data_IF_593028918572
#
_entry.id   IF_593028918572
#
_cell.length_a   1.000
_cell.length_b   1.000
_cell.length_c   1.000
_cell.angle_alpha   90.00
_cell.angle_beta   90.00
_cell.angle_gamma   90.00
#
_symmetry.space_group_name_H-M   'P 1'
#
loop_
_entity.id
_entity.type
_entity.pdbx_description
1 polymer ?
#
# COMPACT_ATOMS: atom_id res chain seq x y z
N UNK A 1 54.14 0.72 21.27
CA UNK A 1 53.68 1.59 20.03
C UNK A 1 53.35 0.86 19.03
N UNK A 2 52.08 0.71 18.76
CA UNK A 2 52.00 0.18 17.76
C UNK A 2 51.44 1.07 16.16
N UNK A 3 51.83 0.94 14.69
CA UNK A 3 52.02 1.97 14.32
C UNK A 3 51.72 1.70 12.84
N UNK A 4 50.11 1.77 12.48
CA UNK A 4 49.76 0.99 10.68
C UNK A 4 50.19 2.07 10.13
N UNK A 5 50.76 1.90 8.94
CA UNK A 5 50.23 2.59 7.06
C UNK A 5 49.70 1.37 6.34
N UNK A 6 48.74 1.16 5.68
CA UNK A 6 47.59 2.67 4.80
C UNK A 6 47.17 2.07 3.65
N UNK A 7 45.96 1.99 3.28
CA UNK A 7 45.31 1.87 2.50
C UNK A 7 46.08 2.60 1.03
N UNK A 8 45.84 1.55 -0.12
CA UNK A 8 46.51 1.96 -1.09
C UNK A 8 45.19 2.87 -1.73
N UNK A 9 45.70 4.42 -2.25
CA UNK A 9 44.23 5.11 -2.69
C UNK A 9 44.27 4.42 -4.54
N UNK A 10 43.21 4.43 -4.60
CA UNK A 10 41.98 4.02 -6.27
C UNK A 10 43.12 4.72 -7.31
N UNK A 11 43.41 4.48 -8.55
CA UNK A 11 43.70 4.98 -9.57
C UNK A 11 42.91 6.24 -10.04
N UNK A 12 43.64 7.17 -10.52
CA UNK A 12 43.11 8.71 -10.78
C UNK A 12 42.41 8.23 -12.13
N UNK A 13 41.15 9.02 -12.55
CA UNK A 13 40.34 8.98 -13.96
C UNK A 13 41.09 9.87 -15.13
N UNK A 14 41.14 9.60 -16.04
CA UNK A 14 41.87 10.36 -17.35
C UNK A 14 40.85 11.72 -17.46
N UNK A 15 42.21 13.08 -17.45
CA UNK A 15 41.84 14.00 -17.80
C UNK A 15 41.07 14.48 -19.05
N UNK A 16 39.82 14.84 -19.22
CA UNK A 16 39.30 15.45 -20.14
C UNK A 16 37.24 15.45 -20.29
N UNK A 17 36.77 14.53 -19.45
CA UNK A 17 35.38 14.50 -19.06
C UNK A 17 34.48 15.85 -18.15
N UNK A 18 33.60 15.96 -18.37
CA UNK A 18 33.18 16.90 -17.57
C UNK A 18 33.02 16.05 -16.46
N UNK A 19 33.42 16.82 -15.09
CA UNK A 19 32.92 16.37 -13.69
C UNK A 19 31.63 16.47 -13.54
N UNK A 20 31.49 14.69 -13.74
CA UNK A 20 30.10 14.41 -13.03
C UNK A 20 30.01 14.79 -11.45
N UNK A 21 29.12 15.57 -11.24
CA UNK A 21 29.14 15.49 -9.78
C UNK A 21 28.99 14.06 -9.26
N UNK A 22 29.29 14.33 -7.68
CA UNK A 22 29.32 13.03 -6.82
C UNK A 22 27.77 12.31 -7.02
N UNK A 23 27.79 11.24 -7.24
CA UNK A 23 26.80 10.77 -7.04
C UNK A 23 25.60 11.11 -5.40
N UNK A 24 24.51 11.94 -5.43
CA UNK A 24 24.37 11.87 -4.16
C UNK A 24 23.56 10.29 -3.95
N UNK A 25 23.15 10.45 -2.52
CA UNK A 25 22.46 8.98 -2.14
C UNK A 25 21.03 9.32 -3.36
N UNK A 26 21.77 8.04 -4.35
CA UNK A 26 20.88 7.46 -5.45
C UNK A 26 19.22 7.11 -4.63
N UNK A 27 18.40 7.94 -4.92
CA UNK A 27 17.21 7.87 -4.83
C UNK A 27 16.79 6.68 -5.75
N UNK A 28 16.49 6.11 -5.52
CA UNK A 28 16.01 4.88 -5.92
C UNK A 28 14.58 5.54 -6.61
N UNK A 29 14.61 5.13 -7.62
CA UNK A 29 12.67 5.68 -8.16
C UNK A 29 11.74 4.90 -7.49
N UNK A 30 11.40 5.56 -6.55
CA UNK A 30 9.91 5.16 -5.54
C UNK A 30 8.87 5.27 -6.93
N UNK A 31 8.75 4.15 -7.49
CA UNK A 31 7.78 4.10 -8.12
C UNK A 31 6.46 4.51 -7.63
N UNK A 32 6.09 5.92 -7.77
CA UNK A 32 4.65 5.79 -7.17
C UNK A 32 3.51 5.42 -7.97
N UNK A 33 2.83 3.82 -7.72
CA UNK A 33 2.06 3.02 -8.45
C UNK A 33 0.46 3.92 -7.55
N UNK A 34 -0.10 4.47 -8.87
CA UNK A 34 -1.01 5.40 -8.35
C UNK A 34 -2.69 4.32 -8.72
N UNK A 35 -3.69 4.16 -8.01
CA UNK A 35 -4.78 3.82 -8.02
C UNK A 35 -5.61 4.27 -9.32
N UNK A 36 -6.35 3.21 -10.14
CA UNK A 36 -7.27 3.55 -11.29
C UNK A 36 -8.72 3.64 -10.63
N UNK A 37 -9.41 4.46 -10.24
CA UNK A 37 -10.59 4.89 -9.81
C UNK A 37 -11.83 4.39 -11.11
N UNK A 38 -11.93 3.37 -11.47
CA UNK A 38 -12.87 3.09 -12.49
C UNK A 38 -13.58 2.38 -11.98
N UNK A 39 -14.94 2.08 -12.28
CA UNK A 39 -16.32 1.35 -11.92
C UNK A 39 -15.77 0.86 -9.82
N UNK A 40 -15.44 1.46 -9.14
CA UNK A 40 -15.33 1.43 -7.71
C UNK A 40 -16.90 0.82 -7.01
N UNK A 41 -16.75 -0.37 -6.23
CA UNK A 41 -17.73 -1.70 -5.88
C UNK A 41 -18.84 -0.58 -4.86
N UNK A 42 -19.52 -0.54 -4.84
CA UNK A 42 -20.73 -0.40 -3.97
C UNK A 42 -20.37 -0.77 -2.67
N UNK A 43 -21.16 0.16 -1.90
CA UNK A 43 -21.53 -0.07 -0.17
C UNK A 43 -22.14 -1.73 -0.29
N UNK A 44 -21.85 -2.39 0.82
CA UNK A 44 -22.20 -3.69 0.69
C UNK A 44 -23.46 -3.57 1.51
N UNK A 45 -24.49 -3.79 1.13
CA UNK A 45 -25.94 -3.71 2.10
C UNK A 45 -26.15 -4.63 2.36
N UNK A 46 -25.90 -5.73 2.90
CA UNK A 46 -26.13 -6.98 3.72
C UNK A 46 -27.23 -7.98 2.43
N UNK A 47 -27.30 -7.32 1.44
CA UNK A 47 -28.23 -8.43 0.66
C UNK A 47 -27.52 -9.25 0.53
N UNK A 48 -27.98 -10.82 1.22
CA UNK A 48 -26.99 -12.01 0.75
C UNK A 48 -27.39 -12.74 -0.67
N UNK A 49 -28.30 -12.17 -1.30
CA UNK A 49 -28.66 -12.44 -2.71
C UNK A 49 -27.53 -11.27 -3.72
N UNK A 50 -27.10 -10.74 -3.42
CA UNK A 50 -26.14 -9.35 -4.35
C UNK A 50 -24.56 -9.60 -3.40
N UNK A 51 -24.43 -10.53 -2.56
CA UNK A 51 -23.29 -11.02 -1.92
C UNK A 51 -22.10 -10.99 -3.38
N UNK A 52 -22.50 -12.64 -3.91
CA UNK A 52 -21.70 -13.17 -4.84
C UNK A 52 -21.50 -11.97 -5.95
N UNK A 53 -22.12 -11.03 -6.45
CA UNK A 53 -22.03 -10.33 -7.45
C UNK A 53 -20.38 -8.91 -6.92
N UNK A 54 -21.13 -8.46 -5.74
CA UNK A 54 -20.55 -7.78 -4.76
C UNK A 54 -19.16 -7.96 -4.67
N UNK A 55 -19.04 -9.71 -4.28
CA UNK A 55 -17.42 -9.84 -4.44
C UNK A 55 -17.00 -9.75 -5.79
N UNK A 56 -17.60 -10.04 -6.89
CA UNK A 56 -16.95 -10.18 -8.34
C UNK A 56 -16.89 -8.83 -8.69
N UNK A 57 -17.21 -7.70 -8.12
CA UNK A 57 -17.38 -6.13 -8.24
C UNK A 57 -15.92 -5.88 -7.58
N UNK A 58 -15.77 -6.36 -6.25
CA UNK A 58 -14.74 -5.95 -5.73
C UNK A 58 -13.22 -6.45 -5.91
N UNK A 59 -13.77 -8.40 -6.90
CA UNK A 59 -12.30 -8.69 -6.97
C UNK A 59 -11.63 -8.21 -8.65
N UNK A 60 -12.75 -7.53 -9.29
CA UNK A 60 -12.28 -7.09 -10.52
C UNK A 60 -11.43 -5.94 -10.39
N UNK A 61 -12.04 -5.23 -9.43
CA UNK A 61 -11.42 -3.50 -9.07
C UNK A 61 -10.11 -3.88 -8.33
N UNK A 62 -9.72 -5.06 -7.65
CA UNK A 62 -8.40 -5.27 -6.74
C UNK A 62 -7.44 -5.89 -8.20
N UNK A 63 -8.52 -6.70 -9.28
CA UNK A 63 -7.34 -6.98 -10.06
C UNK A 63 -7.07 -5.75 -11.02
N UNK A 64 -7.71 -4.52 -11.32
CA UNK A 64 -7.50 -3.72 -12.15
C UNK A 64 -6.27 -2.95 -11.30
N UNK A 65 -6.28 -2.85 -9.51
CA UNK A 65 -5.09 -2.03 -8.96
C UNK A 65 -4.29 -2.97 -7.97
N UNK A 66 -3.67 -4.16 -8.95
CA UNK A 66 -3.36 -5.16 -8.25
C UNK A 66 -1.25 -4.82 -7.99
N UNK A 67 -1.74 -3.57 -8.85
CA UNK A 67 0.20 -2.73 -8.41
C UNK A 67 0.07 -1.81 -7.22
N UNK A 68 -1.26 -1.46 -6.61
CA UNK A 68 -1.72 -1.01 -5.42
C UNK A 68 -2.16 -2.01 -4.30
N UNK A 69 -2.89 -2.74 -4.21
CA UNK A 69 -3.14 -3.77 -3.30
C UNK A 69 -2.61 -5.62 -4.13
N UNK A 70 -1.71 -5.35 -4.29
CA UNK A 70 -0.37 -6.20 -3.99
C UNK A 70 -0.46 -7.46 -2.91
N UNK A 71 -0.87 -7.05 -1.73
CA UNK A 71 -0.94 -8.31 -0.84
C UNK A 71 -2.31 -8.42 -0.37
N UNK A 72 -2.54 -9.65 0.30
CA UNK A 72 -4.02 -9.90 0.42
C UNK A 72 -4.01 -9.02 2.15
N UNK A 73 -3.06 -8.76 3.28
CA UNK A 73 -3.66 -7.72 3.77
C UNK A 73 -4.55 -5.85 3.03
N UNK A 74 -3.59 -5.67 2.38
CA UNK A 74 -4.38 -4.31 1.33
C UNK A 74 -5.67 -4.71 0.67
N UNK A 75 -5.92 -6.42 0.29
CA UNK A 75 -6.97 -6.72 -0.32
C UNK A 75 -8.21 -6.80 0.35
N UNK A 76 -7.90 -7.53 1.71
CA UNK A 76 -8.77 -7.82 2.82
C UNK A 76 -9.28 -6.15 3.47
N UNK A 77 -8.58 -5.64 3.67
CA UNK A 77 -9.13 -4.18 4.33
C UNK A 77 -9.42 -2.89 3.31
N UNK A 78 -9.49 -3.67 1.98
CA UNK A 78 -10.30 -2.73 0.70
C UNK A 78 -11.28 -3.12 0.58
N UNK A 79 -12.13 -4.35 0.81
CA UNK A 79 -13.18 -5.33 0.97
C UNK A 79 -13.65 -4.51 2.33
N UNK A 80 -12.92 -4.96 3.60
CA UNK A 80 -13.86 -4.67 4.48
C UNK A 80 -14.37 -3.43 4.76
N UNK A 81 -13.66 -2.08 3.97
CA UNK A 81 -13.66 -1.01 4.12
C UNK A 81 -14.92 -0.45 3.43
N UNK A 82 -15.61 -1.32 2.55
CA UNK A 82 -17.19 -1.31 1.44
C UNK A 82 -17.93 -1.83 2.22
N UNK A 83 -17.71 -2.99 3.99
CA UNK A 83 -18.36 -3.25 4.33
C UNK A 83 -19.53 -2.53 5.06
N UNK A 84 -19.33 -1.24 5.06
CA UNK A 84 -19.77 -0.60 5.92
C UNK A 84 -21.83 -0.56 5.90
N UNK A 85 -22.52 -0.60 7.21
CA UNK A 85 -23.94 -0.89 7.51
C UNK A 85 -24.70 0.76 7.20
N UNK A 86 -24.88 0.97 6.05
CA UNK A 86 -26.05 1.84 5.80
C UNK A 86 -27.30 2.55 6.44
N UNK A 87 -27.69 1.66 7.87
CA UNK A 87 -28.37 1.51 9.04
C UNK A 87 -27.52 2.57 9.64
N UNK A 88 -27.60 3.74 9.09
CA UNK A 88 -27.18 5.22 10.55
C UNK A 88 -28.06 4.99 11.55
N UNK A 89 -29.21 4.52 11.40
CA UNK A 89 -30.37 4.74 12.17
C UNK A 89 -30.54 3.32 12.92
N UNK A 90 -29.75 2.23 12.70
CA UNK A 90 -29.69 1.39 14.19
C UNK A 90 -27.63 1.46 14.70
N UNK A 91 -27.83 2.05 15.76
CA UNK A 91 -26.58 2.64 16.40
C UNK A 91 -25.60 1.73 16.12
N UNK A 92 -24.51 2.12 16.12
CA UNK A 92 -22.64 1.64 15.93
C UNK A 92 -23.17 -0.14 15.86
N UNK A 93 -22.56 0.12 14.35
CA UNK A 93 -22.63 -1.97 13.48
C UNK A 93 -21.58 -2.47 14.62
N UNK A 94 -22.30 -3.37 15.00
CA UNK A 94 -21.76 -4.59 15.94
C UNK A 94 -19.98 -4.36 15.59
N UNK A 95 -19.60 -4.29 14.07
CA UNK A 95 -18.12 -4.37 13.89
C UNK A 95 -17.60 -3.43 14.21
N UNK A 96 -18.06 -1.92 14.63
CA UNK A 96 -17.50 -0.94 15.08
C UNK A 96 -17.21 -1.02 16.83
N UNK A 97 -18.23 -1.86 17.14
CA UNK A 97 -17.61 -2.06 18.55
C UNK A 97 -16.50 -3.10 18.98
N UNK A 98 -16.64 -3.98 17.75
CA UNK A 98 -15.75 -5.03 17.91
C UNK A 98 -14.32 -3.85 17.66
N UNK A 99 -14.40 -3.14 16.96
CA UNK A 99 -13.35 -2.57 16.50
C UNK A 99 -12.72 -1.32 17.27
N UNK A 100 -13.68 -0.91 18.11
CA UNK A 100 -13.17 -0.25 19.24
C UNK A 100 -12.70 -0.84 20.57
N UNK A 101 -13.14 -2.06 20.84
CA UNK A 101 -12.93 -2.92 22.06
C UNK A 101 -11.29 -3.78 21.90
N UNK A 102 -10.96 -4.06 20.30
CA UNK A 102 -9.89 -4.11 20.42
C UNK A 102 -8.78 -3.56 20.36
N UNK A 103 -9.01 -1.65 20.28
CA UNK A 103 -8.03 -0.86 20.12
C UNK A 103 -8.06 -0.54 21.90
N UNK A 104 -8.63 -0.78 22.33
CA UNK A 104 -8.77 -0.98 23.70
C UNK A 104 -7.70 -1.95 25.11
N UNK A 105 -7.47 -3.31 23.97
CA UNK A 105 -7.47 -4.42 24.64
C UNK A 105 -5.74 -4.33 24.25
N UNK A 106 -5.12 -3.83 23.37
CA UNK A 106 -4.09 -3.10 22.65
C UNK A 106 -3.20 -1.89 22.35
#
# INVERSE_FOLDING_TARGET
MSGNPGSAAPPAPPPGLPLVPPAGPQQNPQVYVKEISINKPPIFTRATNRARKWLADVQAYLMLNQAVYNNDEKRILFALSYMRSTDYNSGLSEAEKWADLWMEQH
#
